data_IF_965122519570
#
_entry.id   IF_965122519570
#
_cell.length_a   1.000
_cell.length_b   1.000
_cell.length_c   1.000
_cell.angle_alpha   90.00
_cell.angle_beta   90.00
_cell.angle_gamma   90.00
#
_symmetry.space_group_name_H-M   'P 1'
#
loop_
_entity.id
_entity.type
_entity.pdbx_description
1 polymer ?
#
# COMPACT_ATOMS: atom_id res chain seq x y z
N UNK A 1 23.29 -13.61 -5.48
CA UNK A 1 22.01 -13.33 -5.17
C UNK A 1 21.47 -13.64 -3.71
N UNK A 2 21.18 -12.89 -3.23
CA UNK A 2 20.48 -12.66 -2.12
C UNK A 2 19.61 -13.92 -1.34
N UNK A 3 19.96 -14.35 -0.77
CA UNK A 3 18.55 -15.75 -0.24
C UNK A 3 17.47 -14.90 -0.49
N UNK A 4 16.39 -15.37 -1.38
CA UNK A 4 15.12 -15.32 -1.81
C UNK A 4 14.27 -15.91 -0.14
N UNK A 5 13.49 -15.08 0.29
CA UNK A 5 13.29 -14.75 1.47
C UNK A 5 12.07 -15.48 1.89
N UNK A 6 12.45 -16.41 2.06
CA UNK A 6 11.81 -17.69 2.58
C UNK A 6 10.30 -17.78 3.67
N UNK A 7 9.63 -16.28 3.16
CA UNK A 7 8.41 -16.28 3.63
C UNK A 7 7.26 -17.70 3.28
N UNK A 8 6.45 -17.99 4.21
CA UNK A 8 5.04 -18.58 3.79
C UNK A 8 4.06 -18.34 2.18
N UNK A 9 4.28 -19.19 1.82
CA UNK A 9 2.97 -18.54 0.62
C UNK A 9 1.90 -17.55 0.58
N UNK A 10 1.21 -17.75 2.32
CA UNK A 10 0.12 -17.53 2.52
C UNK A 10 0.58 -17.00 3.56
N UNK A 11 0.34 -15.71 4.74
CA UNK A 11 0.36 -15.18 5.90
C UNK A 11 -1.08 -14.72 6.25
N UNK A 12 -1.90 -15.77 7.02
CA UNK A 12 -3.39 -14.83 7.39
C UNK A 12 -3.54 -14.05 8.51
N UNK A 13 -4.32 -13.48 8.14
CA UNK A 13 -4.81 -12.31 9.24
C UNK A 13 -6.19 -12.38 9.44
N UNK A 14 -6.65 -13.53 10.97
CA UNK A 14 -7.70 -13.79 10.94
C UNK A 14 -8.74 -12.59 11.89
N UNK A 15 -7.73 -12.03 12.64
CA UNK A 15 -8.19 -10.73 13.48
C UNK A 15 -6.92 -9.61 13.27
N UNK A 16 -7.47 -8.08 14.30
CA UNK A 16 -6.38 -7.32 14.40
C UNK A 16 -5.64 -7.58 15.23
N UNK A 17 -4.45 -8.08 14.91
CA UNK A 17 -2.78 -8.35 15.80
C UNK A 17 -2.74 -7.62 17.01
N UNK A 18 -2.93 -5.89 16.73
CA UNK A 18 -2.52 -4.85 17.50
C UNK A 18 -1.19 -4.72 17.53
N UNK A 19 0.09 -5.35 16.63
CA UNK A 19 0.78 -5.33 16.26
C UNK A 19 1.37 -5.35 14.72
N UNK A 20 2.63 -4.63 14.40
CA UNK A 20 2.91 -4.62 13.12
C UNK A 20 3.76 -6.00 12.82
N UNK A 21 2.88 -6.22 11.54
CA UNK A 21 3.92 -7.92 11.16
C UNK A 21 4.47 -7.27 10.11
N UNK A 22 6.00 -7.15 9.77
CA UNK A 22 6.57 -6.81 8.32
C UNK A 22 8.11 -7.35 8.91
N UNK A 23 8.94 -7.66 7.87
CA UNK A 23 10.31 -8.21 7.69
C UNK A 23 10.91 -7.10 8.75
N UNK A 24 12.55 -7.16 8.38
CA UNK A 24 13.15 -5.92 9.04
C UNK A 24 12.90 -5.07 7.93
N UNK A 25 13.07 -4.04 8.15
CA UNK A 25 12.65 -2.79 7.68
C UNK A 25 14.72 -2.17 7.02
N UNK A 26 15.32 -2.70 7.40
CA UNK A 26 16.93 -2.34 7.39
C UNK A 26 17.63 -2.82 6.48
N UNK A 27 17.27 -4.40 6.36
CA UNK A 27 17.84 -5.45 5.82
C UNK A 27 16.80 -6.01 4.44
N UNK A 28 15.57 -5.68 4.66
CA UNK A 28 14.62 -6.16 3.65
C UNK A 28 14.85 -4.86 2.27
N UNK A 29 14.87 -5.93 1.33
CA UNK A 29 14.43 -4.37 0.01
C UNK A 29 12.98 -4.04 -0.38
N UNK A 30 12.70 -3.11 -0.82
CA UNK A 30 11.05 -3.28 -1.37
C UNK A 30 10.51 -3.79 -1.94
N UNK A 31 11.26 -4.33 -2.67
CA UNK A 31 10.24 -5.46 -3.66
C UNK A 31 10.12 -6.27 -2.89
N UNK A 32 11.07 -7.01 -1.85
CA UNK A 32 10.44 -8.32 -0.87
C UNK A 32 10.07 -7.60 0.09
N UNK A 33 9.82 -6.67 0.11
CA UNK A 33 9.12 -6.22 1.71
C UNK A 33 7.75 -6.06 1.34
N UNK A 34 7.32 -5.85 -0.43
CA UNK A 34 5.67 -5.50 -0.78
C UNK A 34 5.80 -7.05 -0.85
N UNK A 35 6.16 -8.10 -1.17
CA UNK A 35 5.67 -9.28 -1.55
C UNK A 35 5.92 -10.17 -0.27
N UNK A 36 6.05 -9.53 0.80
CA UNK A 36 5.52 -9.77 1.90
C UNK A 36 4.05 -10.19 2.18
N UNK A 37 3.94 -8.10 2.20
CA UNK A 37 2.64 -7.72 2.31
C UNK A 37 1.80 -8.49 1.07
N UNK A 38 2.14 -8.80 0.42
CA UNK A 38 1.07 -9.29 -0.60
C UNK A 38 0.59 -11.04 -0.63
N UNK A 39 1.63 -11.73 0.68
CA UNK A 39 1.26 -13.15 0.90
C UNK A 39 -0.16 -12.34 1.93
N UNK A 40 -0.71 -11.91 2.34
CA UNK A 40 -1.37 -11.43 3.52
C UNK A 40 -2.78 -11.94 2.99
N UNK A 41 -3.73 -12.78 4.10
CA UNK A 41 -4.96 -12.79 3.45
C UNK A 41 -6.14 -12.39 4.67
N UNK A 42 -7.09 -11.78 4.41
CA UNK A 42 -7.70 -11.28 5.43
C UNK A 42 -8.53 -12.61 5.91
N UNK A 43 -9.15 -12.49 7.05
CA UNK A 43 -9.93 -13.59 7.26
C UNK A 43 -11.26 -13.69 6.12
N UNK A 44 -12.11 -15.13 6.26
CA UNK A 44 -12.83 -15.78 5.59
C UNK A 44 -13.90 -14.85 6.16
N UNK A 45 -14.29 -14.32 7.17
CA UNK A 45 -15.89 -13.99 7.67
C UNK A 45 -15.24 -12.54 7.84
N UNK A 46 -14.63 -11.87 7.63
CA UNK A 46 -14.42 -10.44 7.46
C UNK A 46 -15.29 -9.78 6.67
N UNK A 47 -15.30 -8.43 7.21
CA UNK A 47 -16.69 -7.47 6.84
C UNK A 47 -15.95 -7.15 5.20
N UNK A 48 -17.65 -7.30 4.53
CA UNK A 48 -17.11 -6.75 3.26
C UNK A 48 -16.33 -5.17 2.79
N UNK A 49 -16.40 -4.15 3.52
CA UNK A 49 -15.88 -3.37 3.49
C UNK A 49 -14.28 -3.54 3.80
N UNK A 50 -14.33 -4.36 4.68
CA UNK A 50 -12.33 -4.45 5.46
C UNK A 50 -11.96 -5.16 4.19
N UNK A 51 -12.66 -6.29 3.59
CA UNK A 51 -11.98 -6.79 2.31
C UNK A 51 -12.07 -6.07 1.44
N UNK A 52 -13.04 -5.71 0.91
CA UNK A 52 -12.61 -4.29 -0.20
C UNK A 52 -11.16 -3.81 0.00
N UNK A 53 -11.26 -2.86 1.56
CA UNK A 53 -10.12 -1.92 1.27
C UNK A 53 -8.75 -2.81 1.46
N UNK A 54 -8.24 -3.90 1.92
CA UNK A 54 -7.77 -5.36 1.87
C UNK A 54 -7.40 -5.33 0.56
N UNK A 55 -7.61 -5.87 -0.39
CA UNK A 55 -7.64 -6.21 -1.49
C UNK A 55 -7.32 -5.57 -2.65
N UNK A 56 -7.98 -4.05 -2.18
CA UNK A 56 -7.59 -2.84 -3.39
C UNK A 56 -5.92 -2.06 -3.15
N UNK A 57 -5.74 -2.16 -1.58
CA UNK A 57 -4.42 -1.56 -1.15
C UNK A 57 -3.50 -2.54 -1.39
N UNK A 58 -3.85 -4.27 -1.51
CA UNK A 58 -2.94 -4.80 -1.92
C UNK A 58 -2.77 -5.13 -3.32
N UNK A 59 -3.46 -5.11 -4.24
CA UNK A 59 -3.32 -4.81 -5.46
C UNK A 59 -2.77 -3.36 -5.88
N UNK A 60 -3.27 -2.28 -5.09
CA UNK A 60 -2.23 -0.93 -5.47
C UNK A 60 -0.96 -1.13 -5.17
N UNK A 61 -0.37 -1.36 -3.90
CA UNK A 61 1.38 -1.98 -3.37
C UNK A 61 1.71 -2.85 -4.79
N UNK A 62 0.89 -3.37 -5.28
CA UNK A 62 1.40 -4.74 -6.49
C UNK A 62 1.78 -4.09 -7.83
N UNK A 63 0.85 -3.09 -8.38
CA UNK A 63 0.94 -2.15 -9.40
C UNK A 63 1.64 -1.07 -9.23
N UNK A 64 1.93 -0.01 -7.98
CA UNK A 64 2.86 0.72 -7.92
C UNK A 64 4.28 0.30 -7.70
N UNK A 65 5.04 -0.77 -6.98
CA UNK A 65 5.95 -1.80 -6.66
C UNK A 65 6.74 -2.29 -7.91
N UNK A 66 5.09 -2.64 -9.31
CA UNK A 66 5.57 -3.11 -10.57
C UNK A 66 6.13 -1.96 -11.63
N UNK A 67 5.87 -0.89 -11.31
CA UNK A 67 5.80 0.10 -11.84
C UNK A 67 6.85 0.76 -12.35
N UNK A 68 7.41 1.04 -13.54
CA UNK A 68 8.33 0.98 -14.40
C UNK A 68 10.20 2.57 -13.41
N UNK A 69 9.10 3.45 -12.82
CA UNK A 69 9.49 4.69 -11.95
C UNK A 69 9.99 3.85 -10.92
N UNK A 70 9.73 2.67 -10.07
CA UNK A 70 9.91 2.06 -8.62
C UNK A 70 11.41 1.26 -9.44
N UNK A 71 12.16 1.53 -10.67
CA UNK A 71 13.08 0.08 -10.61
C UNK A 71 13.95 0.90 -9.93
N UNK A 72 14.51 2.09 -10.01
CA UNK A 72 15.72 2.96 -9.17
C UNK A 72 15.81 2.41 -7.71
N UNK A 73 14.52 2.28 -7.23
CA UNK A 73 14.19 2.07 -5.70
C UNK A 73 14.18 0.81 -5.23
N UNK A 74 14.06 -0.15 -6.45
CA UNK A 74 13.59 -1.65 -5.82
C UNK A 74 14.64 -2.44 -4.92
N UNK A 75 16.03 -2.40 -5.00
CA UNK A 75 16.61 -3.66 -4.44
C UNK A 75 17.23 -2.22 -2.97
N UNK A 76 16.82 -1.11 -2.66
CA UNK A 76 16.99 -0.34 -1.66
C UNK A 76 16.07 -0.80 -0.52
N UNK A 77 16.88 -1.15 0.86
CA UNK A 77 15.96 -1.69 1.77
C UNK A 77 15.32 -0.55 1.94
N UNK A 78 13.88 -0.66 3.10
CA UNK A 78 12.67 0.10 3.02
C UNK A 78 12.70 1.00 4.13
N UNK A 79 13.94 1.24 5.29
CA UNK A 79 14.55 2.25 5.45
C UNK A 79 15.45 3.25 4.80
N UNK A 80 15.96 2.87 3.75
CA UNK A 80 16.81 3.48 2.95
C UNK A 80 16.28 4.59 2.35
N UNK A 81 16.62 6.16 2.21
CA UNK A 81 16.17 6.73 1.33
C UNK A 81 15.97 6.68 -0.07
N UNK A 82 14.76 6.88 -0.88
CA UNK A 82 14.45 6.54 -2.43
C UNK A 82 16.14 7.57 -2.85
N UNK A 83 16.52 6.87 -3.69
CA UNK A 83 17.88 6.91 -4.83
C UNK A 83 16.64 7.40 -6.34
N UNK A 84 15.84 7.30 -6.33
CA UNK A 84 14.65 8.21 -7.00
C UNK A 84 13.34 8.92 -6.55
N UNK A 85 13.20 10.06 -6.18
CA UNK A 85 12.43 10.22 -5.67
C UNK A 85 11.30 10.49 -6.36
N UNK A 86 10.43 9.93 -6.71
CA UNK A 86 9.14 10.54 -8.21
C UNK A 86 7.85 10.17 -7.37
N UNK A 87 6.45 10.68 -7.38
CA UNK A 87 5.24 10.05 -7.24
C UNK A 87 4.92 8.72 -7.39
N UNK A 88 5.07 7.69 -8.21
CA UNK A 88 5.24 6.48 -7.74
C UNK A 88 5.16 5.83 -6.45
N UNK A 89 7.18 5.86 -6.03
CA UNK A 89 7.25 5.62 -5.12
C UNK A 89 6.84 6.58 -3.89
N UNK A 90 6.57 7.55 -3.82
CA UNK A 90 5.73 8.16 -2.45
C UNK A 90 4.57 7.47 -2.53
N UNK A 91 3.40 7.32 -3.54
CA UNK A 91 2.61 6.79 -3.41
C UNK A 91 2.48 5.25 -2.21
N UNK A 92 3.49 4.65 -3.36
CA UNK A 92 3.84 3.13 -2.90
C UNK A 92 4.36 3.12 -1.92
N UNK A 93 4.54 4.20 -0.79
CA UNK A 93 5.43 4.05 0.32
C UNK A 93 3.96 4.37 1.06
N UNK A 94 3.28 5.30 1.01
CA UNK A 94 1.96 5.99 1.61
C UNK A 94 1.05 4.62 1.59
N UNK A 95 1.27 3.66 0.44
CA UNK A 95 -0.07 2.53 0.21
C UNK A 95 0.12 1.67 1.16
N UNK A 96 1.46 1.25 1.31
CA UNK A 96 1.55 0.12 2.31
C UNK A 96 1.90 0.16 3.74
N UNK A 97 2.11 1.69 4.10
CA UNK A 97 1.70 1.57 5.78
C UNK A 97 0.48 1.80 6.00
N UNK A 98 -0.32 2.68 4.72
CA UNK A 98 -1.78 2.31 5.13
C UNK A 98 -2.33 0.75 5.08
N UNK A 99 -2.04 0.04 4.50
CA UNK A 99 -2.46 -1.35 4.62
C UNK A 99 -1.69 -2.10 5.94
N UNK A 100 -0.55 -1.88 6.28
CA UNK A 100 -0.03 -1.97 7.40
C UNK A 100 -1.12 -1.73 8.80
N UNK A 101 -1.46 -0.42 8.77
CA UNK A 101 -2.43 -0.15 9.76
C UNK A 101 -3.40 -1.02 9.58
N UNK A 102 -3.98 -1.04 8.56
CA UNK A 102 -5.83 -2.20 8.04
C UNK A 102 -5.18 -3.20 8.71
N UNK A 103 -4.12 -4.07 8.46
CA UNK A 103 -3.89 -5.27 8.49
C UNK A 103 -3.37 -5.77 10.37
N UNK A 104 -2.46 -4.58 10.91
CA UNK A 104 -2.06 -4.68 12.04
C UNK A 104 -3.46 -4.48 12.91
N UNK A 105 -3.84 -3.09 12.87
CA UNK A 105 -5.23 -2.29 13.54
C UNK A 105 -6.58 -2.21 13.56
N UNK A 106 -7.31 -3.26 12.78
CA UNK A 106 -9.00 -2.07 12.19
C UNK A 106 -8.83 -4.35 12.03
N UNK A 107 -9.93 -4.24 12.86
CA UNK A 107 -10.82 -5.64 13.39
C UNK A 107 -11.85 -5.91 12.08
N UNK A 108 -10.80 -7.29 11.38
CA UNK A 108 -11.70 -7.69 10.00
C UNK A 108 -12.88 -7.97 9.89
N UNK A 109 -13.80 -8.24 11.17
CA UNK A 109 -15.51 -8.75 11.26
C UNK A 109 -16.17 -7.53 11.44
N UNK A 110 -15.13 -6.19 11.99
CA UNK A 110 -15.77 -5.47 12.73
C UNK A 110 -14.96 -4.35 12.40
N UNK A 111 -14.76 -3.19 11.11
CA UNK A 111 -13.93 -2.48 10.83
C UNK A 111 -14.19 -1.20 11.47
N UNK A 112 -15.65 -0.76 11.64
CA UNK A 112 -15.79 0.10 12.58
C UNK A 112 -15.63 0.81 14.11
N UNK A 113 -15.43 -0.93 14.88
CA UNK A 113 -15.23 -0.69 16.13
C UNK A 113 -13.82 -0.80 16.73
N UNK A 114 -12.78 -0.20 15.44
CA UNK A 114 -11.63 -0.34 15.19
C UNK A 114 -11.53 1.30 15.13
N UNK A 115 -10.44 2.03 16.61
CA UNK A 115 -10.42 3.72 16.06
C UNK A 115 -9.63 4.27 15.14
N UNK A 116 -8.46 2.95 14.59
CA UNK A 116 -7.27 3.00 13.34
C UNK A 116 -8.51 2.89 11.98
N UNK A 117 -9.54 2.85 11.97
CA UNK A 117 -10.52 2.40 10.82
C UNK A 117 -10.88 3.83 10.15
N UNK A 118 -11.20 4.63 10.50
CA UNK A 118 -11.14 6.38 10.14
C UNK A 118 -9.95 6.96 8.97
N UNK A 119 -9.09 6.76 10.39
CA UNK A 119 -7.30 6.45 9.51
C UNK A 119 -7.26 5.68 8.19
N UNK A 120 -7.35 4.62 8.18
CA UNK A 120 -7.74 3.80 7.38
C UNK A 120 -8.62 4.69 5.74
N UNK A 121 -9.86 5.31 6.50
CA UNK A 121 -10.76 5.47 4.82
C UNK A 121 -9.79 6.81 4.78
N UNK A 122 -9.56 7.70 5.73
CA UNK A 122 -9.29 8.97 5.62
C UNK A 122 -7.81 9.20 4.31
N UNK A 123 -6.78 8.13 4.86
CA UNK A 123 -5.79 7.50 4.13
C UNK A 123 -6.14 7.34 2.59
N UNK A 124 -7.43 6.40 2.53
CA UNK A 124 -7.88 5.96 1.48
C UNK A 124 -8.18 6.84 -0.02
N UNK A 125 -8.61 7.66 0.66
CA UNK A 125 -9.18 8.77 0.06
C UNK A 125 -8.18 9.83 -0.18
N UNK A 126 -7.04 9.99 0.38
CA UNK A 126 -5.76 10.68 -0.23
C UNK A 126 -5.01 10.18 -1.13
N UNK A 127 -5.27 8.36 -0.79
CA UNK A 127 -4.37 7.58 -1.92
C UNK A 127 -5.20 7.89 -2.88
N UNK A 128 -6.47 7.85 -3.57
CA UNK A 128 -6.92 8.05 -4.16
C UNK A 128 -7.24 9.90 -5.14
N UNK A 129 -7.01 10.41 -4.14
CA UNK A 129 -7.07 12.17 -4.79
C UNK A 129 -4.84 12.12 -5.52
N UNK A 130 -4.41 11.54 -4.63
CA UNK A 130 -2.47 11.73 -5.47
C UNK A 130 -2.58 11.26 -6.74
N UNK A 131 -3.48 9.97 -6.94
CA UNK A 131 -3.50 8.85 -7.92
C UNK A 131 -4.36 9.83 -9.03
N UNK A 132 -5.46 10.30 -8.97
CA UNK A 132 -5.89 10.62 -9.75
C UNK A 132 -6.20 12.26 -9.90
N UNK A 133 -5.08 13.06 -9.41
CA UNK A 133 -4.38 14.16 -9.56
C UNK A 133 -4.06 14.60 -11.22
N UNK A 134 -4.75 15.29 -11.56
CA UNK A 134 -4.01 15.46 -13.31
C UNK A 134 -4.05 16.87 -12.97
N UNK A 135 -4.06 17.81 -12.61
CA UNK A 135 -3.63 18.81 -11.96
C UNK A 135 -1.94 19.14 -11.99
N UNK A 136 -1.52 18.58 -11.64
CA UNK A 136 0.21 18.27 -11.07
C UNK A 136 0.21 19.26 -9.84
N UNK A 137 -0.94 19.66 -8.83
CA UNK A 137 -0.58 20.25 -7.54
C UNK A 137 -0.05 19.35 -6.53
N UNK A 138 -0.71 18.17 -6.70
CA UNK A 138 0.14 17.75 -5.65
C UNK A 138 1.50 16.92 -5.88
N UNK A 139 2.12 16.74 -7.45
CA UNK A 139 3.69 16.73 -7.56
C UNK A 139 4.42 17.82 -7.45
N UNK A 140 4.29 18.79 -7.32
CA UNK A 140 4.33 20.30 -7.08
C UNK A 140 4.52 20.64 -5.37
N UNK A 141 3.68 20.16 -4.50
CA UNK A 141 3.88 20.29 -2.88
C UNK A 141 4.32 19.47 -2.31
N UNK A 142 4.69 18.33 -3.13
CA UNK A 142 5.63 17.01 -2.58
C UNK A 142 7.13 17.30 -3.34
N UNK A 143 7.36 18.49 -3.00
CA UNK A 143 9.26 18.98 -3.14
C UNK A 143 9.80 19.16 -4.66
N UNK A 144 9.35 19.36 -5.73
CA UNK A 144 9.17 20.09 -7.12
C UNK A 144 10.55 19.66 -7.57
N UNK A 145 11.60 19.15 -7.08
CA UNK A 145 13.08 18.16 -7.50
C UNK A 145 12.94 16.96 -8.12
N UNK A 146 12.67 16.83 -9.45
CA UNK A 146 13.33 15.81 -10.08
C UNK A 146 12.36 14.64 -11.22
N UNK A 147 11.18 14.58 -10.59
CA UNK A 147 9.97 13.46 -10.31
C UNK A 147 8.95 13.89 -11.41
N UNK A 148 8.63 15.45 -11.86
CA UNK A 148 7.25 15.63 -12.26
C UNK A 148 6.87 15.56 -13.88
N UNK A 149 7.04 14.09 -13.74
CA UNK A 149 7.03 13.47 -15.55
C UNK A 149 6.15 12.12 -15.17
N UNK A 150 6.25 11.57 -14.21
CA UNK A 150 5.57 10.07 -14.11
C UNK A 150 4.35 10.13 -14.11
N UNK A 151 3.28 9.94 -14.96
CA UNK A 151 2.30 9.55 -14.91
C UNK A 151 1.48 8.15 -14.00
N UNK A 152 0.60 7.73 -13.10
CA UNK A 152 0.11 6.61 -13.17
C UNK A 152 -0.37 5.93 -14.32
N UNK A 153 -0.21 4.94 -14.98
CA UNK A 153 -0.82 4.29 -15.70
C UNK A 153 -2.46 3.93 -14.91
N UNK A 154 -3.38 3.62 -16.51
CA UNK A 154 -4.67 3.82 -16.26
C UNK A 154 -5.26 2.63 -15.78
N UNK A 155 -4.54 1.33 -15.20
CA UNK A 155 -5.18 0.15 -14.27
C UNK A 155 -4.97 0.87 -13.16
N UNK A 156 -3.86 1.87 -12.68
CA UNK A 156 -3.57 2.12 -11.21
C UNK A 156 -4.78 3.22 -11.07
N UNK A 157 -4.98 3.55 -11.75
CA UNK A 157 -5.93 4.92 -12.00
C UNK A 157 -7.61 4.44 -11.98
N UNK A 158 -8.27 3.97 -12.62
CA UNK A 158 -9.04 2.87 -12.47
C UNK A 158 -9.38 2.09 -10.70
N UNK A 159 -8.08 1.46 -11.03
CA UNK A 159 -7.95 0.66 -9.41
C UNK A 159 -8.44 2.08 -7.80
N UNK A 160 -7.14 2.89 -8.09
CA UNK A 160 -7.78 4.01 -6.99
C UNK A 160 -9.27 4.81 -6.98
N UNK A 161 -9.82 5.05 -8.08
CA UNK A 161 -11.18 5.31 -8.11
C UNK A 161 -12.45 4.39 -7.38
N UNK A 162 -12.00 3.14 -7.30
CA UNK A 162 -12.55 2.08 -6.57
C UNK A 162 -12.44 1.80 -4.76
N UNK A 163 -11.50 2.43 -4.39
CA UNK A 163 -10.85 2.54 -3.12
C UNK A 163 -12.26 3.08 -1.85
N UNK A 164 -12.95 3.63 -2.29
CA UNK A 164 -13.83 4.44 -1.98
C UNK A 164 -15.34 3.52 -2.03
N UNK A 165 -15.64 2.73 -3.03
CA UNK A 165 -17.19 2.30 -4.09
C UNK A 165 -17.17 1.36 -2.76
N UNK A 166 -17.53 0.92 -1.67
CA UNK A 166 -17.55 -0.12 -0.41
C UNK A 166 -18.91 -1.17 -1.41
N UNK A 167 -19.06 -2.48 -1.62
CA UNK A 167 -20.16 -3.53 -2.02
C UNK A 167 -21.04 -3.11 -0.47
N UNK A 168 -22.22 -2.80 -0.87
CA UNK A 168 -23.56 -2.82 0.30
C UNK A 168 -23.02 -4.26 0.88
N UNK A 169 -23.34 -4.09 2.12
CA UNK A 169 -23.47 -5.23 3.16
C UNK A 169 -24.68 -5.68 3.12
#
# INVERSE_FOLDING_TARGET
MAPDPKWPTEIPIPDATQQFLSPDVNTTARVDFTDFFLRFRHAEDAHPQYKHLFNVHQQLCKLLIEHPAMQPNLNQTFNTPANSKNMVYFVWDFVIRTFQILAAKVKPQNPESSPMYKDVLGRSMQTKMMITDETGMMAAMMGGGGGGGVSFTDEIKQLARTIDQFPSA
#
